data_IF_680094712023
#
_entry.id   IF_680094712023
#
_cell.length_a   1.000
_cell.length_b   1.000
_cell.length_c   1.000
_cell.angle_alpha   90.00
_cell.angle_beta   90.00
_cell.angle_gamma   90.00
#
_symmetry.space_group_name_H-M   'P 1'
#
loop_
_entity.id
_entity.type
_entity.pdbx_description
1 polymer ?
#
# COMPACT_ATOMS: atom_id res chain seq x y z
N UNK A 1 8.11 -18.54 -16.90
CA UNK A 1 7.82 -17.01 -15.95
C UNK A 1 8.42 -16.35 -16.42
N UNK A 2 9.52 -16.06 -15.87
CA UNK A 2 9.70 -14.41 -16.23
C UNK A 2 9.68 -13.84 -17.61
N UNK A 3 10.18 -14.93 -18.82
CA UNK A 3 10.11 -14.54 -20.20
C UNK A 3 8.32 -13.75 -20.01
N UNK A 4 7.30 -14.87 -19.63
CA UNK A 4 6.13 -14.36 -19.81
C UNK A 4 5.52 -13.07 -19.32
N UNK A 5 6.31 -12.46 -17.83
CA UNK A 5 6.08 -11.30 -17.40
C UNK A 5 6.90 -10.59 -18.65
N UNK A 6 8.07 -10.63 -18.96
CA UNK A 6 8.93 -9.48 -20.06
C UNK A 6 7.92 -9.37 -21.05
N UNK A 7 7.23 -10.84 -21.59
CA UNK A 7 6.12 -10.17 -22.93
C UNK A 7 4.81 -9.83 -22.16
N UNK A 8 4.64 -9.61 -21.43
CA UNK A 8 3.22 -9.16 -20.86
C UNK A 8 3.81 -7.38 -20.75
N UNK A 9 4.61 -7.20 -20.31
CA UNK A 9 4.58 -5.80 -19.53
C UNK A 9 5.29 -5.27 -21.12
N UNK A 10 6.21 -5.62 -21.62
CA UNK A 10 6.34 -4.92 -22.68
C UNK A 10 5.38 -4.64 -24.03
N UNK A 11 4.63 -6.14 -24.22
CA UNK A 11 3.27 -6.13 -25.20
C UNK A 11 2.16 -4.79 -24.08
N UNK A 12 1.92 -4.67 -23.04
CA UNK A 12 0.96 -3.92 -22.68
C UNK A 12 1.79 -2.27 -22.89
N UNK A 13 2.67 -2.17 -22.68
CA UNK A 13 3.62 -0.30 -22.88
C UNK A 13 3.14 -0.35 -24.71
N UNK A 14 2.82 -1.25 -25.14
CA UNK A 14 2.83 -1.03 -26.83
C UNK A 14 1.38 -1.02 -26.92
N UNK A 15 0.67 -1.36 -26.00
CA UNK A 15 -1.12 -1.28 -26.15
C UNK A 15 -1.57 0.12 -25.69
N UNK A 16 -0.93 0.60 -24.91
CA UNK A 16 -1.19 1.60 -23.90
C UNK A 16 0.07 2.97 -23.98
N UNK A 17 -0.09 4.15 -23.99
CA UNK A 17 0.96 5.23 -24.35
C UNK A 17 -0.10 6.35 -23.41
N UNK A 18 0.75 6.80 -22.00
CA UNK A 18 0.01 7.82 -21.37
C UNK A 18 -1.64 7.74 -20.77
N UNK A 19 -1.77 5.95 -20.99
CA UNK A 19 -3.47 6.15 -20.06
C UNK A 19 -4.14 5.99 -21.60
N UNK A 20 -3.40 6.51 -23.14
CA UNK A 20 -4.53 6.55 -24.07
C UNK A 20 -4.00 4.78 -24.63
N UNK A 21 -5.17 4.24 -25.47
CA UNK A 21 -5.34 3.29 -26.04
C UNK A 21 -5.20 3.45 -27.51
N UNK A 22 -3.85 2.78 -27.86
CA UNK A 22 -2.76 3.07 -28.92
C UNK A 22 -2.97 2.00 -30.08
N UNK A 23 -2.73 0.93 -29.73
CA UNK A 23 -2.64 -0.03 -30.70
C UNK A 23 -3.18 -1.26 -29.94
N UNK A 24 -4.01 -1.98 -30.05
CA UNK A 24 -5.00 -3.44 -30.38
C UNK A 24 -4.42 -4.65 -31.16
N UNK A 25 -3.27 -4.35 -31.82
CA UNK A 25 -2.50 -5.65 -32.31
C UNK A 25 -1.06 -6.17 -31.15
N UNK A 26 -0.63 -5.33 -30.21
CA UNK A 26 -0.02 -5.97 -29.11
C UNK A 26 -1.30 -6.88 -27.76
N UNK A 27 -2.22 -6.60 -28.23
CA UNK A 27 -3.16 -7.27 -27.11
C UNK A 27 -3.33 -8.81 -27.00
N UNK A 28 -2.68 -9.32 -28.83
CA UNK A 28 -2.87 -11.14 -28.63
C UNK A 28 -1.39 -11.46 -27.79
N UNK A 29 -0.41 -10.29 -27.93
CA UNK A 29 0.77 -10.82 -27.52
C UNK A 29 0.65 -10.65 -26.11
N UNK A 30 0.11 -10.03 -25.21
CA UNK A 30 -0.35 -9.47 -23.98
C UNK A 30 -0.81 -11.16 -23.51
N UNK A 31 -2.15 -11.39 -24.30
CA UNK A 31 -2.83 -12.41 -23.34
C UNK A 31 -1.88 -13.76 -23.30
N UNK A 32 -0.71 -13.93 -24.52
CA UNK A 32 -0.23 -15.17 -24.87
C UNK A 32 0.98 -14.61 -23.68
N UNK A 33 1.33 -13.59 -23.32
CA UNK A 33 2.50 -13.29 -22.36
C UNK A 33 1.62 -14.06 -20.63
N UNK A 34 0.52 -13.15 -20.59
CA UNK A 34 -0.04 -13.92 -19.14
C UNK A 34 -0.31 -14.88 -19.12
N UNK A 35 -0.44 -15.74 -20.28
CA UNK A 35 -0.99 -17.21 -20.95
C UNK A 35 0.42 -18.10 -20.19
N UNK A 36 1.39 -17.64 -20.67
CA UNK A 36 3.01 -17.86 -20.67
C UNK A 36 3.47 -18.20 -18.82
N UNK A 37 2.95 -16.49 -18.29
CA UNK A 37 2.91 -16.79 -16.33
C UNK A 37 1.84 -17.62 -15.78
N UNK A 38 0.61 -18.00 -16.23
CA UNK A 38 -0.23 -18.80 -15.78
C UNK A 38 -0.04 -20.14 -15.79
N UNK A 39 0.30 -20.62 -17.34
CA UNK A 39 0.97 -21.70 -16.77
C UNK A 39 2.15 -22.47 -16.33
N UNK A 40 3.38 -21.09 -16.04
CA UNK A 40 4.48 -21.28 -15.03
C UNK A 40 4.14 -21.35 -13.72
N UNK A 41 2.92 -20.75 -13.57
CA UNK A 41 2.66 -20.68 -12.18
C UNK A 41 1.64 -22.21 -11.75
N UNK A 42 0.76 -22.80 -12.53
CA UNK A 42 0.60 -23.78 -12.20
C UNK A 42 1.34 -24.98 -12.13
N UNK A 43 2.36 -25.29 -13.11
CA UNK A 43 3.54 -25.83 -12.93
C UNK A 43 4.16 -26.15 -11.90
N UNK A 44 4.27 -24.51 -11.55
CA UNK A 44 5.03 -24.45 -9.83
C UNK A 44 4.00 -25.13 -8.92
N UNK A 45 3.21 -24.73 -8.90
CA UNK A 45 1.76 -25.35 -7.76
C UNK A 45 1.66 -26.66 -7.66
N UNK A 46 2.02 -27.06 -8.78
CA UNK A 46 1.38 -28.52 -9.31
C UNK A 46 2.90 -29.05 -8.22
N UNK A 47 3.73 -28.69 -8.64
CA UNK A 47 5.43 -29.23 -7.76
C UNK A 47 5.16 -28.96 -6.44
N UNK A 48 4.69 -27.89 -5.66
CA UNK A 48 4.76 -27.44 -4.45
C UNK A 48 3.45 -28.31 -3.60
N UNK A 49 2.54 -28.57 -4.50
CA UNK A 49 1.39 -29.06 -3.97
C UNK A 49 1.50 -30.90 -3.54
N UNK A 50 2.52 -31.46 -4.51
CA UNK A 50 3.03 -32.98 -4.26
C UNK A 50 4.63 -32.55 -3.78
N UNK A 51 4.82 -31.90 -2.84
CA UNK A 51 6.17 -31.69 -2.20
C UNK A 51 5.94 -32.30 -0.67
N UNK A 52 6.63 -33.59 -0.27
CA UNK A 52 6.36 -34.14 0.65
C UNK A 52 7.27 -33.49 2.12
N UNK A 53 8.06 -32.98 1.79
CA UNK A 53 9.23 -32.73 2.63
C UNK A 53 10.44 -33.27 2.80
N UNK A 54 10.36 -34.40 2.09
CA UNK A 54 11.56 -35.81 1.80
C UNK A 54 12.77 -35.52 1.91
N UNK A 55 13.12 -34.21 0.86
CA UNK A 55 14.47 -33.64 0.52
C UNK A 55 14.33 -32.23 0.04
N UNK A 56 14.93 -31.54 0.74
CA UNK A 56 15.60 -30.00 0.12
C UNK A 56 16.41 -29.85 0.43
N UNK A 57 17.04 -29.26 -1.52
CA UNK A 57 18.58 -29.03 -1.64
C UNK A 57 19.66 -27.77 -0.62
N UNK A 58 20.56 -28.05 -0.39
CA UNK A 58 21.08 -26.87 0.43
C UNK A 58 22.40 -26.43 -0.44
N UNK A 59 22.29 -25.35 0.38
CA UNK A 59 23.19 -24.36 -0.31
C UNK A 59 24.41 -24.41 -0.46
N UNK A 60 25.44 -24.40 -1.45
CA UNK A 60 26.86 -24.91 -1.94
C UNK A 60 27.73 -23.35 -1.58
N UNK A 61 27.40 -22.30 -1.63
CA UNK A 61 27.87 -21.17 -1.84
C UNK A 61 28.12 -20.40 -0.05
N UNK A 62 28.98 -20.06 0.06
CA UNK A 62 29.56 -18.97 1.28
C UNK A 62 28.73 -17.41 0.75
N UNK A 63 27.82 -16.63 2.12
CA UNK A 63 28.12 -17.27 3.14
C UNK A 63 26.78 -18.17 3.78
N UNK A 64 26.03 -18.77 2.79
CA UNK A 64 24.82 -19.58 3.55
C UNK A 64 25.25 -21.03 3.34
N UNK A 65 26.48 -21.83 3.08
CA UNK A 65 26.56 -22.81 2.81
C UNK A 65 25.79 -23.75 3.95
N UNK A 66 24.96 -24.83 3.27
CA UNK A 66 24.46 -25.45 4.39
C UNK A 66 23.10 -25.67 5.11
N UNK A 67 22.78 -24.49 4.48
CA UNK A 67 21.30 -23.95 4.95
C UNK A 67 20.18 -24.12 3.46
N UNK A 68 18.95 -24.65 3.36
CA UNK A 68 18.29 -25.05 2.47
C UNK A 68 18.05 -23.70 1.51
N UNK A 69 17.64 -24.12 0.62
CA UNK A 69 18.25 -23.06 -0.73
C UNK A 69 16.57 -22.17 -0.71
N UNK A 70 15.99 -23.02 -0.15
CA UNK A 70 14.13 -21.93 -0.18
C UNK A 70 14.29 -20.85 0.86
N UNK A 71 14.95 -21.27 1.87
CA UNK A 71 15.46 -20.59 3.11
C UNK A 71 15.85 -19.05 2.95
N UNK A 72 17.23 -19.83 1.70
CA UNK A 72 18.12 -18.43 1.61
C UNK A 72 17.76 -17.72 0.52
N UNK A 73 17.12 -18.60 -0.55
CA UNK A 73 16.27 -17.76 -1.58
C UNK A 73 15.16 -16.87 -1.07
N UNK A 74 14.54 -16.77 -0.05
CA UNK A 74 13.14 -16.22 0.77
C UNK A 74 14.30 -14.88 1.29
N UNK A 75 15.16 -15.34 2.08
CA UNK A 75 15.87 -13.73 2.68
C UNK A 75 16.17 -12.99 1.53
N UNK A 76 17.28 -13.96 0.36
CA UNK A 76 17.45 -12.96 -0.55
C UNK A 76 16.78 -12.18 -1.20
N UNK A 77 15.25 -12.61 -1.50
CA UNK A 77 14.12 -11.74 -1.82
C UNK A 77 13.89 -10.88 -0.97
N UNK A 78 13.23 -11.21 0.26
CA UNK A 78 13.05 -9.82 1.15
C UNK A 78 14.39 -9.04 1.42
N UNK A 79 15.65 -9.47 1.38
CA UNK A 79 16.47 -8.52 1.37
C UNK A 79 16.26 -7.00 0.22
N UNK A 80 15.96 -7.88 -1.13
CA UNK A 80 15.35 -7.13 -2.44
C UNK A 80 14.23 -5.98 -1.92
N UNK A 81 13.48 -7.07 -1.51
CA UNK A 81 12.29 -5.96 -1.16
C UNK A 81 12.74 -4.91 -0.56
N UNK A 82 13.50 -5.28 0.90
CA UNK A 82 13.63 -4.17 1.27
C UNK A 82 14.50 -3.01 0.78
N UNK A 83 15.38 -3.06 0.00
CA UNK A 83 16.07 -2.28 -0.70
C UNK A 83 15.10 -1.48 -1.47
N UNK A 84 14.03 -2.08 -2.48
CA UNK A 84 13.19 -1.36 -3.10
C UNK A 84 12.29 -0.31 -2.13
N UNK A 85 11.64 -0.58 -0.72
CA UNK A 85 10.77 -0.28 0.03
C UNK A 85 11.47 1.35 0.85
N UNK A 86 12.74 0.94 1.14
CA UNK A 86 14.35 1.58 1.28
C UNK A 86 14.28 2.99 0.25
N UNK A 87 14.51 2.56 -0.60
CA UNK A 87 14.07 3.77 -2.33
C UNK A 87 13.09 4.61 -2.07
N UNK A 88 12.14 4.26 -2.14
CA UNK A 88 10.90 4.89 -1.59
C UNK A 88 10.73 5.27 -0.73
N UNK A 89 11.10 5.30 0.39
CA UNK A 89 10.70 5.84 1.75
C UNK A 89 12.12 6.83 1.57
N UNK A 90 13.16 7.03 1.20
CA UNK A 90 14.17 7.92 1.06
C UNK A 90 13.91 8.77 0.26
N UNK A 91 13.25 8.66 -0.86
CA UNK A 91 12.42 9.61 -1.87
C UNK A 91 11.76 10.27 -1.20
N UNK A 92 10.89 9.86 -0.42
CA UNK A 92 9.38 10.27 -0.06
C UNK A 92 10.49 11.73 0.99
N UNK A 93 11.01 11.23 1.75
CA UNK A 93 11.96 11.83 2.53
C UNK A 93 12.69 12.95 2.30
N UNK A 94 13.45 12.83 1.68
CA UNK A 94 14.19 14.27 0.30
C UNK A 94 13.08 14.96 -0.06
N UNK A 95 12.12 14.91 -0.68
CA UNK A 95 11.01 15.52 -1.00
C UNK A 95 10.26 16.15 0.10
N UNK A 96 9.80 15.65 1.21
CA UNK A 96 9.12 16.39 2.19
C UNK A 96 10.09 16.91 2.89
N UNK A 97 11.09 16.86 3.13
CA UNK A 97 12.44 18.08 3.40
C UNK A 97 12.71 19.24 2.88
N UNK A 98 12.98 18.67 1.70
CA UNK A 98 13.90 19.75 0.62
C UNK A 98 12.58 20.40 0.11
N UNK A 99 11.63 20.52 0.24
CA UNK A 99 10.12 20.82 -0.55
C UNK A 99 9.28 21.64 0.63
N UNK A 100 9.21 23.25 0.60
CA UNK A 100 8.69 23.49 1.48
C UNK A 100 7.09 23.25 1.47
N UNK A 101 6.45 23.26 2.75
CA UNK A 101 5.21 22.90 3.34
C UNK A 101 4.02 23.92 2.29
N UNK A 102 3.19 23.27 2.12
CA UNK A 102 1.95 24.49 1.46
C UNK A 102 1.86 25.37 2.54
N UNK A 103 1.12 25.18 3.66
CA UNK A 103 1.14 25.50 4.25
C UNK A 103 2.06 27.32 4.77
N UNK A 104 3.03 26.68 4.82
CA UNK A 104 4.14 27.63 5.08
C UNK A 104 4.04 28.56 3.70
N UNK A 105 3.93 28.03 2.42
CA UNK A 105 4.15 28.75 1.35
C UNK A 105 2.95 29.82 1.55
N UNK A 106 1.59 29.39 1.88
CA UNK A 106 0.70 30.00 2.06
C UNK A 106 0.43 31.07 2.77
N UNK A 107 0.90 30.88 3.54
CA UNK A 107 1.19 31.66 4.90
C UNK A 107 2.41 33.16 4.90
N UNK A 108 2.97 32.83 3.70
CA UNK A 108 4.26 33.75 3.35
C UNK A 108 3.37 34.91 2.81
N UNK A 109 2.30 34.25 1.93
CA UNK A 109 1.77 35.49 0.96
C UNK A 109 1.91 35.76 -0.40
N UNK A 110 3.38 35.50 -0.71
CA UNK A 110 4.46 35.21 -1.81
C UNK A 110 3.84 34.20 -2.39
N UNK A 111 2.29 34.54 -3.20
CA UNK A 111 1.96 33.54 -4.10
C UNK A 111 1.32 34.55 -5.08
N UNK A 112 1.03 34.11 -6.66
CA UNK A 112 0.30 34.52 -7.51
C UNK A 112 -0.85 34.68 -7.89
N UNK A 113 -2.11 35.03 -7.52
CA UNK A 113 -3.16 34.14 -8.27
C UNK A 113 -3.10 33.51 -9.82
N UNK A 114 -3.65 32.37 -10.00
CA UNK A 114 -3.54 31.64 -11.12
C UNK A 114 -2.43 31.31 -11.41
N UNK A 115 -0.95 31.39 -10.85
CA UNK A 115 0.26 30.61 -11.04
C UNK A 115 0.27 29.78 -9.86
N UNK A 116 0.10 28.55 -10.83
CA UNK A 116 0.71 27.07 -9.83
C UNK A 116 2.30 27.38 -9.09
N UNK A 117 2.07 27.24 -7.48
CA UNK A 117 3.33 27.26 -6.71
C UNK A 117 3.49 25.65 -6.64
N UNK A 118 4.78 25.07 -6.39
CA UNK A 118 5.61 24.05 -5.90
C UNK A 118 5.70 23.66 -4.58
N UNK A 119 4.68 22.98 -3.88
CA UNK A 119 4.72 22.68 -2.50
C UNK A 119 4.19 21.26 -2.04
N UNK A 120 5.04 20.94 -0.57
CA UNK A 120 4.67 19.39 -0.23
C UNK A 120 3.53 19.59 0.31
N UNK A 121 2.40 18.57 0.15
CA UNK A 121 1.24 18.44 1.17
C UNK A 121 1.33 16.99 1.55
N UNK A 122 1.73 16.48 2.87
CA UNK A 122 1.42 15.07 3.01
C UNK A 122 0.10 14.55 2.96
N UNK A 123 -0.08 13.45 2.56
CA UNK A 123 -1.66 12.94 2.43
C UNK A 123 -2.50 13.14 3.52
N UNK A 124 -1.81 12.50 4.53
CA UNK A 124 -2.64 12.96 6.29
C UNK A 124 -3.18 14.28 6.35
N UNK A 125 -2.60 15.08 5.95
CA UNK A 125 -3.43 16.35 6.07
C UNK A 125 -4.87 16.00 4.88
N UNK A 126 -5.58 15.50 4.30
CA UNK A 126 -6.24 15.19 3.16
C UNK A 126 -7.07 14.23 3.85
N UNK A 127 -6.55 12.93 3.97
CA UNK A 127 -7.09 11.54 5.05
C UNK A 127 -7.69 12.08 7.07
N UNK A 128 -6.46 12.59 7.15
CA UNK A 128 -6.58 12.79 8.78
C UNK A 128 -7.05 13.48 9.11
N UNK A 129 -7.90 14.52 8.90
CA UNK A 129 -8.18 16.10 9.22
C UNK A 129 -9.78 15.43 10.81
N UNK A 130 -10.05 14.02 11.13
CA UNK A 130 -10.30 14.00 11.82
C UNK A 130 -10.25 12.39 13.26
N UNK A 131 -10.38 12.03 14.03
CA UNK A 131 -10.01 10.71 14.54
C UNK A 131 -10.86 10.51 13.25
N UNK A 132 -12.07 10.13 13.33
CA UNK A 132 -13.05 9.23 12.27
C UNK A 132 -12.64 8.85 11.20
N UNK A 133 -11.86 9.58 10.52
CA UNK A 133 -10.82 9.49 9.59
C UNK A 133 -10.01 9.05 9.44
N UNK A 134 -9.11 8.50 10.48
CA UNK A 134 -7.75 8.22 10.85
C UNK A 134 -8.49 6.62 11.36
N UNK A 135 -9.68 6.30 11.63
CA UNK A 135 -9.50 5.29 12.66
C UNK A 135 -10.15 4.03 11.48
N UNK A 136 -10.79 3.91 10.22
CA UNK A 136 -10.11 3.28 8.94
C UNK A 136 -8.80 2.98 9.07
N UNK A 137 -7.87 3.93 8.71
CA UNK A 137 -6.06 3.31 8.80
C UNK A 137 -6.09 3.02 9.81
N UNK A 138 -5.84 3.01 11.35
CA UNK A 138 -5.83 2.49 12.39
C UNK A 138 -6.44 1.16 12.45
N UNK A 139 -7.97 0.91 11.81
CA UNK A 139 -8.78 -0.83 12.22
C UNK A 139 -7.68 -1.34 11.00
N UNK A 140 -7.16 -0.99 10.29
CA UNK A 140 -6.10 -1.66 8.95
C UNK A 140 -4.92 -2.29 9.13
N UNK A 141 -4.71 -0.73 10.42
CA UNK A 141 -2.77 -1.84 10.59
C UNK A 141 -3.48 -2.63 12.05
N UNK A 142 -4.24 -2.78 12.76
CA UNK A 142 -4.35 -3.77 13.75
C UNK A 142 -4.86 -4.95 12.79
N UNK A 143 -5.38 -4.81 11.69
CA UNK A 143 -5.94 -6.16 10.66
C UNK A 143 -4.66 -6.99 10.56
N UNK A 144 -3.71 -6.23 10.00
CA UNK A 144 -2.31 -6.49 9.72
C UNK A 144 -1.51 -7.19 10.79
N UNK A 145 -1.32 -6.68 11.87
CA UNK A 145 -0.67 -6.66 12.92
C UNK A 145 -1.34 -8.66 13.45
N UNK A 146 -2.83 -8.67 13.47
CA UNK A 146 -3.59 -9.50 13.92
C UNK A 146 -3.55 -10.81 12.72
N UNK A 147 -3.13 -10.68 11.62
CA UNK A 147 -2.94 -11.38 10.66
C UNK A 147 -1.69 -11.69 10.73
N UNK A 148 -0.52 -10.93 10.75
CA UNK A 148 0.69 -11.56 11.02
C UNK A 148 0.71 -12.83 12.49
N UNK A 149 -0.11 -12.69 13.75
CA UNK A 149 -0.45 -13.31 14.96
C UNK A 149 -0.88 -14.31 14.28
N UNK A 150 -1.73 -14.34 13.56
CA UNK A 150 -2.56 -15.84 13.51
C UNK A 150 -2.17 -16.42 11.90
N UNK A 151 -1.10 -15.87 11.55
CA UNK A 151 0.02 -16.92 10.10
C UNK A 151 1.31 -17.62 11.43
N UNK A 152 1.78 -17.15 12.47
CA UNK A 152 2.69 -18.10 13.61
C UNK A 152 2.07 -18.43 14.12
N UNK A 153 0.27 -18.25 14.65
CA UNK A 153 -0.37 -19.68 14.61
C UNK A 153 -0.52 -20.95 14.36
N UNK A 154 -0.82 -20.57 12.86
CA UNK A 154 -0.42 -21.78 11.78
C UNK A 154 0.03 -22.05 11.84
N UNK A 155 1.50 -21.64 11.61
CA UNK A 155 3.00 -21.94 11.36
C UNK A 155 2.99 -23.39 12.59
N UNK A 156 2.71 -22.86 14.04
CA UNK A 156 2.87 -23.33 15.46
C UNK A 156 1.98 -24.30 15.40
N UNK A 157 0.65 -24.51 15.08
CA UNK A 157 0.06 -26.24 14.65
C UNK A 157 0.06 -27.27 14.02
N UNK A 158 0.95 -25.92 12.60
CA UNK A 158 1.25 -27.46 11.40
C UNK A 158 2.64 -27.51 12.00
N UNK A 159 3.10 -27.40 12.88
CA UNK A 159 4.66 -27.96 13.26
C UNK A 159 4.55 -29.02 14.87
N UNK A 160 2.92 -29.29 14.65
CA UNK A 160 2.88 -30.15 16.63
C UNK A 160 2.69 -31.39 15.95
N UNK A 161 3.38 -31.89 16.53
CA UNK A 161 3.14 -33.73 16.31
C UNK A 161 1.85 -34.46 16.85
N UNK A 162 2.05 -34.31 18.22
CA UNK A 162 1.44 -34.74 19.54
C UNK A 162 -0.18 -34.64 19.09
N UNK A 163 -0.98 -33.70 17.50
CA UNK A 163 -2.34 -33.58 17.97
C UNK A 163 -2.49 -34.24 16.56
N UNK A 164 -3.83 -34.52 16.43
CA UNK A 164 -4.55 -35.36 15.17
C UNK A 164 -4.75 -34.79 14.03
N UNK A 165 -4.20 -35.89 12.92
CA UNK A 165 -4.25 -34.66 11.71
C UNK A 165 -5.62 -33.67 11.54
N UNK A 166 -7.11 -34.36 11.59
CA UNK A 166 -8.02 -33.55 11.45
C UNK A 166 -8.30 -32.54 12.20
N UNK A 167 -7.28 -32.80 13.48
CA UNK A 167 -7.51 -31.44 14.35
C UNK A 167 -6.57 -30.28 13.55
N UNK A 168 -5.06 -30.77 13.65
CA UNK A 168 -4.87 -29.84 12.60
C UNK A 168 -5.08 -29.11 11.38
N UNK A 169 -5.62 -30.00 10.30
CA UNK A 169 -6.09 -29.56 9.54
C UNK A 169 -7.01 -27.95 9.80
N UNK A 170 -7.73 -28.89 10.49
CA UNK A 170 -9.25 -27.76 11.02
C UNK A 170 -8.61 -26.40 11.30
N UNK A 171 -7.32 -26.39 12.05
CA UNK A 171 -7.10 -25.09 12.96
C UNK A 171 -6.14 -24.29 11.79
N UNK A 172 -5.22 -25.26 11.64
CA UNK A 172 -4.35 -24.43 10.48
C UNK A 172 -4.98 -23.96 9.38
N UNK A 173 -6.18 -24.66 8.87
CA UNK A 173 -6.94 -23.56 7.46
C UNK A 173 -7.76 -22.38 8.56
N UNK A 174 -8.24 -22.92 9.70
CA UNK A 174 -8.78 -21.46 10.50
C UNK A 174 -7.63 -20.62 10.37
N UNK A 175 -6.94 -20.25 10.96
CA UNK A 175 -5.99 -19.38 11.05
C UNK A 175 -5.29 -18.87 9.68
N UNK A 176 -5.21 -19.66 8.87
CA UNK A 176 -4.53 -19.06 7.74
C UNK A 176 -6.09 -18.41 6.72
N UNK A 177 -6.85 -18.46 7.05
CA UNK A 177 -8.14 -18.67 6.60
C UNK A 177 -8.58 -17.14 6.98
N UNK A 178 -8.64 -16.49 8.49
CA UNK A 178 -8.49 -15.45 9.42
C UNK A 178 -7.55 -14.49 8.88
N UNK A 179 -6.32 -14.84 8.63
CA UNK A 179 -5.28 -14.21 7.56
C UNK A 179 -5.64 -13.57 6.35
N UNK A 180 -6.07 -14.00 5.49
CA UNK A 180 -6.75 -14.50 4.51
C UNK A 180 -7.96 -13.09 4.81
N UNK A 181 -8.65 -13.61 5.23
CA UNK A 181 -9.94 -12.23 5.57
C UNK A 181 -9.68 -11.33 6.22
N UNK A 182 -8.73 -11.04 6.71
CA UNK A 182 -8.20 -9.74 7.46
C UNK A 182 -7.28 -8.49 6.03
N UNK A 183 -6.12 -9.29 5.30
CA UNK A 183 -5.70 -9.36 3.82
C UNK A 183 -6.62 -8.94 3.04
N UNK A 184 -7.75 -9.73 2.54
CA UNK A 184 -8.82 -8.98 1.84
C UNK A 184 -9.46 -8.05 2.67
N UNK A 185 -9.67 -7.50 3.79
CA UNK A 185 -10.75 -6.70 4.21
C UNK A 185 -9.56 -5.38 4.17
N UNK A 186 -8.46 -5.61 4.38
CA UNK A 186 -7.28 -4.16 4.26
C UNK A 186 -7.38 -3.86 2.83
N UNK A 187 -6.92 -4.25 1.92
CA UNK A 187 -6.89 -4.23 0.48
C UNK A 187 -8.44 -3.56 -0.30
N UNK A 188 -9.43 -4.05 0.59
CA UNK A 188 -10.95 -3.25 0.33
C UNK A 188 -11.11 -1.98 0.89
N UNK A 189 -10.19 -2.19 2.05
CA UNK A 189 -10.37 -0.91 2.85
C UNK A 189 -9.55 0.49 2.33
N UNK A 190 -8.23 -0.27 1.50
CA UNK A 190 -7.62 1.03 0.75
C UNK A 190 -8.07 1.21 -0.79
N UNK A 191 -8.80 0.24 -1.34
CA UNK A 191 -9.53 0.77 -2.61
C UNK A 191 -10.50 1.62 -2.05
N UNK A 192 -11.51 1.61 -0.97
CA UNK A 192 -12.52 2.50 -1.05
C UNK A 192 -12.03 3.72 -0.32
N UNK A 193 -10.80 3.88 0.44
CA UNK A 193 -9.71 4.96 0.68
C UNK A 193 -9.39 6.14 -0.73
N UNK A 194 -9.00 5.30 -1.87
CA UNK A 194 -8.08 5.80 -3.31
C UNK A 194 -9.66 6.32 -4.25
N UNK A 195 -10.94 5.53 -4.17
CA UNK A 195 -11.96 5.50 -5.08
C UNK A 195 -12.77 6.36 -4.53
N UNK A 196 -13.41 6.09 -3.44
CA UNK A 196 -14.38 6.22 -2.64
C UNK A 196 -14.44 7.52 -1.30
N UNK A 197 -13.60 7.03 -0.58
CA UNK A 197 -13.42 7.79 0.55
C UNK A 197 -13.97 7.26 1.64
N UNK A 198 -14.14 7.30 2.79
CA UNK A 198 -14.64 7.36 3.68
C UNK A 198 -15.97 8.08 4.16
N UNK A 199 -17.06 8.28 3.62
CA UNK A 199 -18.46 9.51 4.16
C UNK A 199 -18.70 8.94 5.64
N UNK A 200 -18.61 9.89 6.19
CA UNK A 200 -19.23 9.63 7.31
C UNK A 200 -20.47 9.90 7.73
N UNK A 201 -21.33 8.57 8.37
CA UNK A 201 -22.58 8.48 8.63
C UNK A 201 -23.42 9.68 9.31
N UNK A 202 -24.87 10.32 9.39
CA UNK A 202 -24.92 11.59 9.62
C UNK A 202 -25.27 11.56 10.87
N UNK A 203 -25.34 10.49 11.55
CA UNK A 203 -25.50 10.83 13.15
C UNK A 203 -24.23 10.96 13.78
N UNK A 204 -22.77 10.56 13.03
CA UNK A 204 -21.59 11.04 13.69
C UNK A 204 -21.15 12.62 12.97
N UNK A 205 -21.69 12.80 12.31
CA UNK A 205 -21.48 14.24 11.91
C UNK A 205 -21.68 15.28 12.84
N UNK A 206 -22.79 15.12 13.83
CA UNK A 206 -23.06 15.65 15.34
C UNK A 206 -21.70 15.63 16.07
N UNK A 207 -21.00 14.60 16.85
CA UNK A 207 -19.49 13.85 16.95
C UNK A 207 -18.50 14.29 16.44
N UNK A 208 -18.05 14.92 15.10
CA UNK A 208 -17.54 15.19 14.57
C UNK A 208 -16.93 16.46 14.13
N UNK A 209 -16.19 16.92 15.03
CA UNK A 209 -15.89 18.70 14.98
C UNK A 209 -15.21 19.24 13.58
N UNK A 210 -15.52 18.69 12.78
CA UNK A 210 -14.35 18.63 11.18
C UNK A 210 -15.52 18.82 10.26
N UNK A 211 -14.99 18.60 8.90
CA UNK A 211 -15.99 18.82 7.77
C UNK A 211 -16.46 17.36 7.49
N UNK A 212 -17.87 17.30 7.59
CA UNK A 212 -18.16 16.28 7.19
C UNK A 212 -18.29 15.10 5.76
N UNK A 213 -17.92 16.22 5.02
CA UNK A 213 -17.61 15.72 3.32
C UNK A 213 -16.36 15.18 2.99
N UNK A 214 -15.76 14.29 3.94
CA UNK A 214 -14.74 13.51 2.72
C UNK A 214 -14.64 13.45 1.57
N UNK A 215 -14.00 14.09 0.63
CA UNK A 215 -14.00 12.85 -0.94
C UNK A 215 -12.89 12.15 -1.23
N UNK A 216 -13.19 11.59 -1.99
CA UNK A 216 -12.00 10.41 -2.40
C UNK A 216 -10.52 11.39 -2.11
N UNK A 217 -9.42 10.52 -2.14
CA UNK A 217 -8.37 11.01 -2.44
C UNK A 217 -8.16 11.37 -4.22
N UNK A 218 -9.29 10.49 -4.99
CA UNK A 218 -9.18 10.92 -6.46
C UNK A 218 -9.98 12.18 -6.48
N UNK A 219 -11.07 12.50 -5.94
CA UNK A 219 -11.99 13.46 -6.32
C UNK A 219 -11.17 14.89 -5.04
N UNK A 220 -10.45 14.54 -4.34
CA UNK A 220 -9.33 15.87 -3.84
C UNK A 220 -8.51 16.10 -4.69
N UNK A 221 -8.29 15.48 -5.82
CA UNK A 221 -7.29 16.00 -7.26
C UNK A 221 -6.06 15.34 -6.50
N UNK A 222 -5.54 14.56 -5.81
CA UNK A 222 -4.55 13.42 -5.25
C UNK A 222 -4.83 12.21 -6.36
N UNK A 223 -3.62 12.87 -7.72
CA UNK A 223 -3.87 12.19 -8.85
C UNK A 223 -2.33 12.09 -9.52
N UNK A 224 -2.03 10.58 -9.51
CA UNK A 224 -0.80 10.28 -10.31
C UNK A 224 -0.59 10.82 -11.85
N UNK A 225 -1.54 10.89 -12.68
CA UNK A 225 -1.60 11.17 -13.80
C UNK A 225 -1.92 12.36 -14.54
N UNK A 226 -2.22 13.37 -14.09
CA UNK A 226 -2.95 14.97 -13.94
C UNK A 226 -2.38 15.91 -15.23
N UNK A 227 -2.12 15.88 -16.24
CA UNK A 227 -1.59 16.41 -17.20
C UNK A 227 -2.03 17.88 -17.07
N UNK A 228 -3.16 18.23 -16.37
CA UNK A 228 -3.75 19.36 -16.09
C UNK A 228 -4.12 19.72 -15.03
N UNK A 229 -3.56 20.58 -14.02
CA UNK A 229 -3.72 21.36 -12.95
C UNK A 229 -5.07 21.14 -12.15
N UNK A 230 -4.73 20.28 -11.23
CA UNK A 230 -5.51 20.10 -10.01
C UNK A 230 -4.67 20.50 -8.66
N UNK A 231 -5.14 22.03 -8.43
CA UNK A 231 -4.85 22.50 -7.32
C UNK A 231 -5.59 22.03 -5.82
N UNK A 232 -5.07 22.26 -4.98
CA UNK A 232 -5.51 22.35 -4.23
C UNK A 232 -5.18 23.56 -3.46
N UNK A 233 -6.74 24.03 -3.69
CA UNK A 233 -7.01 25.41 -3.69
C UNK A 233 -6.70 25.52 -2.02
N UNK A 234 -5.90 27.02 -1.59
CA UNK A 234 -5.65 27.49 -0.49
C UNK A 234 -6.60 28.90 -0.33
N UNK A 235 -7.58 28.77 0.35
CA UNK A 235 -8.48 30.29 -0.22
C UNK A 235 -8.04 30.92 1.38
N UNK A 236 -7.91 32.57 0.91
CA UNK A 236 -7.41 33.37 2.28
C UNK A 236 -9.31 33.32 2.88
N UNK A 237 -10.62 33.47 2.45
CA UNK A 237 -12.16 33.53 2.63
C UNK A 237 -11.98 32.43 3.58
N UNK A 238 -11.62 31.41 3.18
CA UNK A 238 -11.56 30.18 4.35
C UNK A 238 -10.85 30.14 5.64
N UNK A 239 -9.68 30.83 5.99
CA UNK A 239 -9.28 30.82 6.65
C UNK A 239 -9.48 32.38 7.22
N UNK A 240 -10.37 32.93 7.41
CA UNK A 240 -10.79 34.49 7.56
C UNK A 240 -11.97 34.15 8.04
N UNK A 241 -13.04 33.25 8.19
CA UNK A 241 -13.90 32.62 8.10
C UNK A 241 -14.52 31.49 9.19
N UNK A 242 -13.14 30.53 9.10
CA UNK A 242 -13.04 29.36 10.09
C UNK A 242 -12.52 29.76 11.09
N UNK A 243 -10.84 31.00 10.83
CA UNK A 243 -10.55 31.23 12.22
C UNK A 243 -9.30 30.06 12.72
N UNK A 244 -9.21 28.65 12.22
CA UNK A 244 -8.44 27.92 12.53
C UNK A 244 -7.38 27.88 12.33
N UNK A 245 -5.86 27.82 12.59
CA UNK A 245 -4.85 27.86 12.20
C UNK A 245 -3.82 28.72 11.48
N UNK A 246 -4.32 30.20 11.02
CA UNK A 246 -3.14 31.26 10.63
C UNK A 246 -2.55 32.02 11.90
N UNK A 247 -1.31 31.71 12.00
CA UNK A 247 -0.39 32.51 12.83
C UNK A 247 -0.80 34.21 12.81
N UNK A 248 -1.34 34.46 13.46
CA UNK A 248 -1.72 36.16 13.81
C UNK A 248 -0.39 36.69 13.26
N UNK A 249 0.73 36.37 13.55
CA UNK A 249 2.03 37.12 12.83
C UNK A 249 2.86 36.81 11.75
N UNK A 250 2.14 35.75 11.20
CA UNK A 250 2.13 34.94 9.54
C UNK A 250 1.99 36.59 8.52
N UNK A 251 2.84 36.73 7.67
CA UNK A 251 3.16 37.69 6.58
C UNK A 251 1.64 37.90 5.54
N UNK A 252 0.76 36.74 5.49
CA UNK A 252 -0.26 36.66 4.77
C UNK A 252 -1.61 37.36 5.61
N UNK A 253 -1.31 37.03 6.94
CA UNK A 253 -2.63 37.28 7.54
C UNK A 253 -2.19 39.05 7.79
N UNK A 254 -1.43 39.80 8.10
CA UNK A 254 -1.36 41.44 7.88
C UNK A 254 -1.50 41.87 6.71
N UNK A 255 -1.33 41.51 5.60
CA UNK A 255 -1.72 41.27 4.17
C UNK A 255 -3.04 41.68 3.87
N UNK A 256 -4.28 40.54 4.74
CA UNK A 256 -5.29 40.02 4.49
C UNK A 256 -6.21 41.41 5.24
N UNK A 257 -5.59 41.51 6.45
CA UNK A 257 -5.41 42.52 6.87
C UNK A 257 -5.47 44.77 6.76
N UNK A 258 -4.15 44.56 6.20
CA UNK A 258 -4.20 45.45 5.15
C UNK A 258 -5.22 45.56 3.71
N UNK A 259 -6.23 44.46 3.26
CA UNK A 259 -6.59 44.27 2.56
C UNK A 259 -6.16 44.16 0.94
N UNK A 260 -5.29 43.53 1.29
CA UNK A 260 -4.20 43.19 -0.07
C UNK A 260 -4.22 41.69 -0.85
N UNK A 261 -4.45 40.86 -0.24
CA UNK A 261 -5.01 39.51 -0.31
C UNK A 261 -6.34 38.81 0.15
N UNK A 262 -7.28 39.98 0.22
CA UNK A 262 -8.79 39.24 1.02
C UNK A 262 -9.40 38.56 -0.62
N UNK A 263 -9.66 37.23 -0.31
CA UNK A 263 -10.43 36.48 -1.47
C UNK A 263 -10.08 35.99 -2.13
N UNK A 264 -8.08 36.15 -2.42
CA UNK A 264 -7.50 35.61 -2.94
C UNK A 264 -7.06 33.83 -2.45
N UNK A 265 -6.92 33.34 -3.70
CA UNK A 265 -6.41 31.56 -4.03
C UNK A 265 -4.94 31.32 -4.36
N UNK A 266 -4.65 30.56 -3.74
CA UNK A 266 -3.26 30.05 -3.75
C UNK A 266 -3.62 28.63 -4.47
N UNK A 267 -2.44 28.35 -5.58
CA UNK A 267 -2.76 27.18 -6.32
C UNK A 267 -1.74 26.52 -6.30
N UNK A 268 -1.83 24.87 -5.28
CA UNK A 268 -0.71 23.89 -5.10
C UNK A 268 -0.58 22.89 -6.27
N UNK A 269 0.55 22.62 -6.11
CA UNK A 269 1.49 21.38 -7.61
C UNK A 269 1.84 20.80 -5.85
N UNK A 270 0.93 19.75 -5.66
CA UNK A 270 1.28 18.21 -4.94
C UNK A 270 1.66 17.04 -5.69
N UNK A 271 1.68 17.12 -6.99
CA UNK A 271 2.10 16.46 -7.92
C UNK A 271 3.44 15.13 -7.32
N UNK A 272 4.03 16.07 -7.11
CA UNK A 272 5.47 14.92 -6.18
C UNK A 272 5.09 14.46 -4.85
N UNK A 273 4.35 14.93 -4.02
CA UNK A 273 3.30 14.15 -3.02
C UNK A 273 2.44 12.78 -3.28
N UNK A 274 1.99 13.47 -4.46
CA UNK A 274 0.62 12.60 -4.97
C UNK A 274 1.45 11.53 -4.92
N UNK A 275 2.42 11.08 -6.19
CA UNK A 275 3.44 10.65 -6.64
C UNK A 275 3.99 9.61 -5.76
N UNK A 276 4.62 10.11 -4.76
CA UNK A 276 5.68 9.10 -4.00
C UNK A 276 4.59 8.62 -2.75
N UNK A 277 3.12 9.01 -2.63
CA UNK A 277 2.53 8.12 -1.74
C UNK A 277 1.70 7.05 -2.74
N UNK A 278 1.29 7.53 -3.84
CA UNK A 278 0.86 6.32 -4.42
C UNK A 278 1.54 5.30 -5.00
N UNK A 279 2.76 5.43 -5.69
CA UNK A 279 4.27 4.71 -5.86
C UNK A 279 4.47 3.95 -4.50
N UNK A 280 4.23 4.64 -3.63
CA UNK A 280 4.85 3.71 -1.99
C UNK A 280 3.58 2.48 -1.52
N UNK A 281 2.63 3.56 -1.37
CA UNK A 281 1.37 2.91 -0.65
C UNK A 281 0.51 1.67 -2.03
N UNK A 282 0.69 2.09 -3.39
CA UNK A 282 0.53 1.34 -4.32
C UNK A 282 1.44 -0.20 -4.79
N UNK A 283 2.47 -0.20 -4.38
CA UNK A 283 3.91 -0.84 -4.37
C UNK A 283 3.54 -1.46 -2.96
N UNK A 284 2.97 -1.11 -2.17
CA UNK A 284 2.57 -2.25 -0.73
C UNK A 284 1.57 -2.90 -1.20
N UNK A 285 0.79 -2.32 -1.91
CA UNK A 285 -0.76 -3.16 -2.00
C UNK A 285 -0.81 -3.94 -3.21
N UNK A 286 0.36 -4.22 -4.25
CA UNK A 286 0.73 -5.31 -5.03
C UNK A 286 1.17 -6.24 -3.99
N UNK A 287 1.88 -5.29 -3.04
CA UNK A 287 2.64 -7.39 -2.35
C UNK A 287 1.44 -7.59 -1.83
N UNK A 288 0.55 -6.87 -0.99
CA UNK A 288 -0.41 -7.71 -0.41
C UNK A 288 -1.61 -8.40 -1.05
N UNK A 289 -1.41 -7.71 -2.04
CA UNK A 289 -2.40 -8.90 -3.20
C UNK A 289 -1.58 -9.67 -3.49
N UNK A 290 -0.32 -9.85 -4.09
CA UNK A 290 0.31 -11.07 -4.05
C UNK A 290 0.03 -12.08 -3.05
N UNK A 291 0.67 -11.58 -1.99
CA UNK A 291 0.54 -12.80 -0.28
C UNK A 291 -0.86 -13.37 -0.39
N UNK A 292 -2.07 -12.20 -1.05
CA UNK A 292 -3.40 -13.22 -0.94
C UNK A 292 -3.49 -13.90 -1.78
N UNK A 293 -2.69 -13.81 -2.80
CA UNK A 293 -2.92 -15.00 -3.88
C UNK A 293 -2.35 -15.97 -3.06
N UNK A 294 -0.74 -16.21 -2.67
CA UNK A 294 -0.31 -17.09 -1.63
C UNK A 294 -1.12 -17.66 -0.82
N UNK A 295 -1.59 -16.78 -0.05
CA UNK A 295 -2.64 -17.43 0.85
C UNK A 295 -3.55 -18.20 0.90
N UNK A 296 -3.95 -17.48 -0.44
CA UNK A 296 -5.43 -18.65 -1.33
C UNK A 296 -5.35 -19.65 -1.26
N UNK A 297 -3.96 -19.97 -1.85
CA UNK A 297 -3.08 -21.74 -2.12
C UNK A 297 -2.84 -21.74 -0.92
N UNK A 298 -2.14 -21.28 -0.37
CA UNK A 298 -2.01 -22.02 1.09
C UNK A 298 -3.13 -22.72 2.01
N UNK A 299 -4.59 -21.68 2.13
CA UNK A 299 -4.93 -22.21 2.81
C UNK A 299 -6.19 -23.23 2.22
N UNK A 300 -6.13 -23.27 0.62
CA UNK A 300 -6.74 -24.34 -0.11
C UNK A 300 -5.89 -25.76 0.16
N UNK A 301 -4.98 -26.05 0.36
CA UNK A 301 -3.42 -27.02 0.74
C UNK A 301 -3.72 -27.14 2.14
N UNK A 302 -4.32 -26.28 2.99
CA UNK A 302 -4.23 -26.66 4.25
C UNK A 302 -5.58 -27.33 4.59
N UNK A 303 -6.58 -26.64 3.71
CA UNK A 303 -8.13 -27.65 4.34
C UNK A 303 -8.19 -29.00 3.43
N UNK A 304 -7.29 -29.27 2.60
CA UNK A 304 -7.16 -30.62 2.35
C UNK A 304 -6.45 -31.56 3.00
N UNK A 305 -5.73 -30.88 4.03
CA UNK A 305 -4.75 -31.77 4.65
C UNK A 305 -3.51 -31.65 4.32
N UNK A 306 -2.94 -30.89 3.45
CA UNK A 306 -1.65 -30.86 2.81
C UNK A 306 -0.75 -30.17 3.94
N UNK A 307 -0.66 -30.23 5.21
CA UNK A 307 0.33 -30.14 5.90
C UNK A 307 0.32 -30.77 6.90
N UNK A 308 1.80 -31.19 6.93
CA UNK A 308 2.52 -32.09 8.25
C UNK A 308 3.63 -31.27 8.82
N UNK A 309 4.06 -31.63 9.96
CA UNK A 309 5.65 -31.30 10.66
C UNK A 309 6.48 -31.15 9.63
N UNK A 310 6.48 -32.19 8.97
CA UNK A 310 7.87 -31.70 8.10
C UNK A 310 7.79 -31.39 6.77
N UNK A 311 6.92 -30.46 6.56
CA UNK A 311 6.17 -29.69 5.47
C UNK A 311 6.09 -28.09 6.02
N UNK A 312 5.75 -28.37 7.18
CA UNK A 312 5.24 -26.76 7.53
C UNK A 312 6.08 -25.67 7.25
N UNK A 313 7.20 -26.48 7.05
CA UNK A 313 8.49 -25.04 6.77
C UNK A 313 7.80 -24.51 5.69
N UNK A 314 6.95 -24.66 4.68
CA UNK A 314 6.53 -23.46 3.96
C UNK A 314 5.59 -22.94 4.50
N UNK A 315 5.13 -23.05 5.54
CA UNK A 315 4.27 -21.26 6.19
C UNK A 315 5.30 -20.46 6.98
N UNK A 316 6.30 -20.93 7.68
CA UNK A 316 7.56 -20.13 7.63
C UNK A 316 7.95 -19.16 6.97
N UNK A 317 8.14 -20.04 5.75
CA UNK A 317 8.79 -19.11 4.68
C UNK A 317 7.42 -17.88 4.25
N UNK A 318 6.47 -18.51 3.69
CA UNK A 318 5.33 -17.17 3.62
C UNK A 318 5.12 -16.24 4.74
N UNK A 319 5.16 -16.88 6.22
CA UNK A 319 5.17 -16.26 7.49
C UNK A 319 6.54 -15.39 7.29
N UNK A 320 7.56 -15.23 6.94
CA UNK A 320 8.74 -14.10 6.59
C UNK A 320 8.47 -13.22 5.72
N UNK A 321 7.43 -13.80 4.83
CA UNK A 321 7.00 -12.50 3.68
C UNK A 321 5.75 -11.86 4.33
N UNK A 322 4.66 -12.46 5.13
CA UNK A 322 3.62 -11.82 5.39
C UNK A 322 4.37 -10.94 6.65
N UNK A 323 4.95 -10.81 7.21
CA UNK A 323 5.81 -10.36 8.61
C UNK A 323 6.57 -9.25 7.53
N UNK A 324 7.12 -9.10 6.85
CA UNK A 324 7.65 -8.33 5.91
C UNK A 324 6.44 -7.09 5.48
N UNK A 325 5.61 -7.77 4.64
CA UNK A 325 4.45 -6.82 4.33
C UNK A 325 3.75 -6.16 5.51
N UNK A 326 3.85 -6.30 6.73
CA UNK A 326 3.04 -5.89 7.47
C UNK A 326 3.84 -5.13 8.55
N UNK A 327 5.83 -5.13 8.57
CA UNK A 327 5.95 -4.43 8.80
C UNK A 327 6.13 -3.04 8.04
N UNK A 328 6.16 -3.43 6.58
CA UNK A 328 6.58 -2.36 6.06
C UNK A 328 4.86 -1.18 5.94
N UNK A 329 4.25 -1.35 5.94
CA UNK A 329 2.99 -1.32 6.22
C UNK A 329 3.16 -0.22 7.77
N UNK A 330 3.53 -0.69 8.60
CA UNK A 330 3.57 0.09 10.06
C UNK A 330 4.56 1.02 10.14
N UNK A 331 5.41 1.16 8.95
CA UNK A 331 6.26 1.92 8.64
C UNK A 331 5.88 3.24 7.56
N UNK A 332 4.87 2.62 6.24
CA UNK A 332 3.92 3.28 5.54
C UNK A 332 2.54 4.44 6.50
N UNK A 333 2.23 4.06 7.39
CA UNK A 333 1.30 4.27 8.00
C UNK A 333 1.57 5.77 8.73
N UNK A 334 2.61 5.74 9.54
CA UNK A 334 3.29 7.00 10.48
C UNK A 334 3.73 7.91 9.09
N UNK A 335 4.44 7.79 8.34
CA UNK A 335 4.91 8.50 7.67
C UNK A 335 3.93 9.33 6.61
N UNK A 336 3.32 8.81 5.94
CA UNK A 336 1.83 9.29 5.03
C UNK A 336 0.92 9.94 5.85
N UNK A 337 0.10 9.24 7.10
CA UNK A 337 -0.65 9.14 7.77
C UNK A 337 -0.77 10.36 8.95
N UNK A 338 0.72 10.21 9.92
CA UNK A 338 0.94 10.77 11.27
C UNK A 338 1.57 12.22 11.23
N UNK A 339 2.02 12.42 9.86
CA UNK A 339 2.89 13.67 9.59
C UNK A 339 3.79 13.96 8.39
#
# INVERSE_FOLDING_TARGET
MSIGIGVFLFSVAGVYEWGEFIDASYIGVSIAGLAIVFIGLTVWWRQDYTFDGGYEPRSTGTPFRGIEIRKVAIWVFLMSEMMVFTSLFSTYMRYRFGIESCESVFASGEWVEGASVTCFEPAGHLIASSWFHIAPGAINTFALIISSFTIVQALRYAGMVDIDSDRRRKLVTRYLGTTWFLAVLFLTLKMIEWFLGFPLPEFLHEYNHGDSTIKSLYAEGYLINADSYQHKYYNTDYVASHGHGMDHDSALYLMMEEGTHSGGQMMANIRVSASTFYVTTGTHGAHVLGGIIGLTYMTYKASRGGYTPENAVSIEYFGLYWHFVDLVWVIVFPFFYLY
#
